data_IF_564600543272
#
_entry.id   IF_564600543272
#
_cell.length_a   1.000
_cell.length_b   1.000
_cell.length_c   1.000
_cell.angle_alpha   90.00
_cell.angle_beta   90.00
_cell.angle_gamma   90.00
#
_symmetry.space_group_name_H-M   'P 1'
#
loop_
_entity.id
_entity.type
_entity.pdbx_description
1 polymer ?
#
# COMPACT_ATOMS: atom_id res chain seq x y z
N UNK A 1 -26.67 1.64 -1.59
CA UNK A 1 -26.88 1.10 -2.85
C UNK A 1 -25.23 0.78 -3.35
N UNK A 2 -24.89 -0.47 -3.69
CA UNK A 2 -23.68 -1.10 -3.45
C UNK A 2 -22.86 -0.47 -5.19
N UNK A 3 -22.37 -0.39 -5.60
CA UNK A 3 -21.60 0.19 -7.10
C UNK A 3 -21.09 -1.47 -7.20
N UNK A 4 -21.75 -2.27 -8.53
CA UNK A 4 -21.84 -3.19 -9.13
C UNK A 4 -20.72 -2.93 -10.17
N UNK A 5 -20.28 -3.95 -9.98
CA UNK A 5 -18.93 -3.86 -11.56
C UNK A 5 -20.03 -4.97 -12.61
N UNK A 6 -19.63 -4.29 -13.95
CA UNK A 6 -19.93 -4.87 -15.04
C UNK A 6 -19.25 -5.60 -15.53
N UNK A 7 -19.39 -7.44 -15.49
CA UNK A 7 -18.32 -7.77 -16.32
C UNK A 7 -18.95 -8.39 -17.76
N UNK A 8 -18.10 -8.00 -18.78
CA UNK A 8 -18.26 -8.95 -20.09
C UNK A 8 -17.41 -9.74 -20.22
N UNK A 9 -17.72 -10.87 -20.99
CA UNK A 9 -16.74 -11.65 -22.17
C UNK A 9 -16.83 -11.03 -23.65
N UNK A 10 -15.77 -11.20 -24.04
CA UNK A 10 -15.64 -10.54 -25.85
C UNK A 10 -14.47 -11.41 -26.74
N UNK A 11 -14.54 -12.78 -26.13
CA UNK A 11 -13.59 -13.70 -26.77
C UNK A 11 -14.46 -13.63 -28.11
N UNK A 12 -15.99 -13.81 -28.15
CA UNK A 12 -16.80 -14.00 -29.15
C UNK A 12 -17.71 -13.07 -30.29
N UNK A 13 -18.20 -13.50 -31.28
CA UNK A 13 -18.69 -12.47 -32.22
C UNK A 13 -19.52 -10.67 -31.31
N UNK A 14 -20.23 -11.25 -30.15
CA UNK A 14 -20.93 -10.18 -29.33
C UNK A 14 -20.35 -10.17 -27.95
N UNK A 15 -20.45 -9.03 -27.16
CA UNK A 15 -19.73 -9.17 -25.87
C UNK A 15 -21.20 -9.39 -25.04
N UNK A 16 -20.80 -10.52 -24.21
CA UNK A 16 -21.81 -11.61 -23.49
C UNK A 16 -21.13 -10.96 -21.91
N UNK A 17 -22.68 -10.65 -21.31
CA UNK A 17 -22.82 -10.32 -19.85
C UNK A 17 -22.43 -11.47 -18.88
N UNK A 18 -21.12 -11.29 -17.76
CA UNK A 18 -21.48 -12.66 -17.12
C UNK A 18 -22.34 -11.79 -15.69
N UNK A 19 -23.11 -12.27 -15.41
CA UNK A 19 -23.68 -12.50 -14.16
C UNK A 19 -23.22 -12.61 -12.99
N UNK A 20 -23.22 -12.19 -12.01
CA UNK A 20 -22.56 -12.24 -10.62
C UNK A 20 -23.45 -13.50 -10.07
N UNK A 21 -22.56 -14.29 -9.30
CA UNK A 21 -22.53 -15.66 -8.27
C UNK A 21 -22.81 -15.35 -7.18
N UNK A 22 -23.97 -15.70 -6.47
CA UNK A 22 -24.00 -15.65 -5.01
C UNK A 22 -23.00 -16.67 -4.18
N UNK A 23 -21.98 -15.76 -3.96
CA UNK A 23 -20.59 -16.91 -3.04
C UNK A 23 -21.47 -17.11 -1.96
N UNK A 24 -22.20 -18.21 -1.44
CA UNK A 24 -21.98 -18.80 -0.17
C UNK A 24 -21.19 -18.93 0.40
N UNK A 25 -20.13 -18.51 0.64
CA UNK A 25 -18.77 -19.18 1.80
C UNK A 25 -17.65 -18.53 1.75
N UNK A 26 -17.95 -17.94 2.97
CA UNK A 26 -17.31 -16.67 3.43
C UNK A 26 -16.03 -16.95 4.09
N UNK A 27 -15.66 -18.84 3.94
CA UNK A 27 -14.54 -19.48 4.13
C UNK A 27 -13.77 -19.86 3.09
N UNK A 28 -14.61 -19.45 1.47
CA UNK A 28 -13.53 -19.63 0.36
C UNK A 28 -12.88 -18.29 -0.08
N UNK A 29 -13.65 -17.40 0.50
CA UNK A 29 -13.44 -15.96 0.43
C UNK A 29 -11.73 -15.70 1.62
N UNK A 30 -12.16 -16.31 2.32
CA UNK A 30 -11.32 -16.38 3.68
C UNK A 30 -9.87 -16.62 3.08
N UNK A 31 -9.99 -17.77 2.57
CA UNK A 31 -9.04 -18.77 1.76
C UNK A 31 -7.93 -17.96 0.52
N UNK A 32 -8.69 -17.58 -0.15
CA UNK A 32 -8.19 -16.47 -1.52
C UNK A 32 -7.75 -15.37 -1.09
N UNK A 33 -8.21 -14.67 0.45
CA UNK A 33 -7.70 -13.44 0.92
C UNK A 33 -6.23 -13.97 1.74
N UNK A 34 -6.41 -15.29 2.19
CA UNK A 34 -5.05 -15.67 2.57
C UNK A 34 -4.19 -16.31 2.00
N UNK A 35 -4.03 -16.35 0.90
CA UNK A 35 -3.72 -16.78 -0.48
C UNK A 35 -3.02 -15.83 -1.12
N UNK A 36 -3.81 -14.82 -1.42
CA UNK A 36 -3.14 -13.11 -2.25
C UNK A 36 -4.30 -11.94 -1.27
N UNK A 37 -3.17 -11.70 -0.41
CA UNK A 37 -4.00 -10.87 0.41
C UNK A 37 -3.83 -8.93 -0.29
N UNK A 38 -2.72 -9.16 -1.30
CA UNK A 38 -2.97 -8.23 -2.57
C UNK A 38 -3.81 -7.93 -3.03
N UNK A 39 -4.94 -8.53 -2.81
CA UNK A 39 -6.14 -8.35 -3.64
C UNK A 39 -7.39 -7.37 -2.55
N UNK A 40 -6.82 -7.22 -2.03
CA UNK A 40 -7.51 -6.30 -0.43
C UNK A 40 -6.65 -4.66 -0.99
N UNK A 41 -5.47 -4.78 -1.66
CA UNK A 41 -5.00 -3.51 -2.45
C UNK A 41 -4.04 -2.48 -1.46
N UNK A 42 -3.68 -3.11 -0.54
CA UNK A 42 -2.73 -3.36 0.30
C UNK A 42 -1.91 -4.63 0.38
N UNK A 43 -1.00 -4.64 0.48
CA UNK A 43 0.09 -5.60 0.90
C UNK A 43 0.04 -6.48 2.43
N UNK A 44 -0.25 -7.18 2.80
CA UNK A 44 -0.42 -7.68 4.25
C UNK A 44 -0.29 -9.29 3.96
N UNK A 45 0.36 -9.22 5.82
CA UNK A 45 0.91 -10.64 6.20
C UNK A 45 -0.25 -10.87 6.30
N UNK A 46 -0.95 -12.12 6.67
CA UNK A 46 -2.33 -12.65 7.52
C UNK A 46 -1.11 -13.33 8.50
N UNK A 47 -1.47 -12.21 9.66
CA UNK A 47 -1.04 -13.31 10.96
C UNK A 47 -1.75 -13.85 11.84
N UNK A 48 -2.97 -14.55 11.23
CA UNK A 48 -3.78 -14.70 12.12
C UNK A 48 -5.49 -15.31 11.64
N UNK A 49 -6.05 -15.96 12.46
CA UNK A 49 -7.43 -16.28 11.41
C UNK A 49 -8.19 -17.20 12.77
N UNK A 50 -9.67 -16.72 12.91
CA UNK A 50 -10.94 -17.21 13.46
C UNK A 50 -9.84 -16.76 14.98
N UNK A 51 -9.32 -15.49 15.28
CA UNK A 51 -8.09 -15.22 16.51
C UNK A 51 -9.43 -14.43 17.45
N UNK A 52 -9.61 -15.20 18.58
CA UNK A 52 -10.42 -14.94 19.64
C UNK A 52 -9.93 -13.69 20.29
N UNK A 53 -10.67 -12.94 20.61
CA UNK A 53 -10.66 -11.82 21.59
C UNK A 53 -10.91 -12.41 22.58
N UNK A 54 -10.37 -11.26 24.00
CA UNK A 54 -11.02 -11.12 25.52
C UNK A 54 -12.09 -11.41 25.84
N UNK A 55 -13.29 -11.05 24.71
CA UNK A 55 -14.71 -10.71 24.82
C UNK A 55 -15.14 -11.75 24.26
N UNK A 56 -15.18 -12.87 23.99
CA UNK A 56 -15.73 -14.01 23.31
C UNK A 56 -15.84 -13.64 21.70
N UNK A 57 -15.07 -12.69 21.30
CA UNK A 57 -15.21 -12.45 19.72
C UNK A 57 -14.47 -13.16 19.08
N UNK A 58 -14.56 -13.41 17.63
CA UNK A 58 -13.19 -14.30 16.73
C UNK A 58 -13.19 -13.13 15.81
N UNK A 59 -12.07 -12.40 15.48
CA UNK A 59 -11.87 -12.08 14.00
C UNK A 59 -11.48 -12.80 13.45
N UNK A 60 -11.93 -13.02 12.15
CA UNK A 60 -11.92 -13.54 10.78
C UNK A 60 -10.83 -13.80 10.26
N UNK A 61 -9.90 -12.50 9.97
CA UNK A 61 -8.35 -12.34 9.69
C UNK A 61 -7.83 -11.61 10.37
N UNK A 62 -6.11 -11.59 10.58
CA UNK A 62 -6.06 -10.35 11.61
C UNK A 62 -4.70 -10.46 10.52
N UNK A 63 -4.08 -9.63 10.18
CA UNK A 63 -2.89 -9.00 9.39
C UNK A 63 -2.42 -7.69 9.87
N UNK A 64 -0.79 -7.68 9.18
CA UNK A 64 -0.13 -6.83 9.81
C UNK A 64 0.31 -6.17 8.13
N UNK A 65 0.88 -5.02 7.73
CA UNK A 65 1.26 -4.27 6.57
C UNK A 65 2.72 -3.57 7.31
N UNK A 66 3.93 -3.54 6.05
CA UNK A 66 4.62 -3.04 6.00
C UNK A 66 5.52 -2.43 7.38
N UNK A 67 4.64 -1.58 7.34
CA UNK A 67 5.04 -0.51 8.43
C UNK A 67 4.65 -0.94 10.26
N UNK A 68 4.12 -2.20 10.55
CA UNK A 68 3.86 -2.53 11.56
C UNK A 68 2.09 -2.49 11.43
N UNK A 69 1.37 -1.87 10.92
CA UNK A 69 -0.17 -1.73 11.25
C UNK A 69 -0.92 -2.39 11.15
N UNK A 70 -1.81 -3.08 12.25
CA UNK A 70 -2.43 -4.25 12.36
C UNK A 70 -4.40 -4.34 11.47
N UNK A 71 -4.14 -4.68 10.52
CA UNK A 71 -5.72 -4.79 9.81
C UNK A 71 -6.67 -6.06 10.39
N UNK A 72 -7.62 -5.62 10.81
CA UNK A 72 -8.81 -6.20 11.31
C UNK A 72 -9.67 -6.59 9.88
N UNK A 73 -9.81 -7.75 9.72
CA UNK A 73 -10.75 -8.13 8.07
C UNK A 73 -11.92 -8.97 8.65
N UNK A 74 -12.77 -8.44 9.41
CA UNK A 74 -14.49 -9.18 8.99
C UNK A 74 -14.66 -9.51 8.00
N UNK A 75 -15.03 -10.83 7.79
CA UNK A 75 -15.73 -11.45 6.28
C UNK A 75 -17.38 -11.73 6.96
N UNK A 76 -17.92 -11.38 5.75
CA UNK A 76 -19.40 -11.71 5.54
C UNK A 76 -20.09 -11.99 4.39
N UNK A 77 -20.27 -13.31 3.80
CA UNK A 77 -20.65 -13.92 2.68
C UNK A 77 -22.20 -13.06 2.68
N UNK A 78 -22.65 -12.78 3.11
CA UNK A 78 -23.82 -12.56 2.39
C UNK A 78 -24.03 -11.11 2.61
N UNK A 79 -25.72 -10.31 2.56
CA UNK A 79 -26.00 -8.94 2.91
C UNK A 79 -25.41 -8.87 4.75
N UNK A 80 -24.48 -7.31 4.80
CA UNK A 80 -24.02 -7.37 5.62
C UNK A 80 -25.07 -6.56 7.05
N UNK A 81 -25.51 -7.15 7.76
CA UNK A 81 -26.10 -6.44 9.16
C UNK A 81 -25.46 -5.70 9.57
N UNK A 82 -25.97 -4.60 10.18
CA UNK A 82 -25.57 -3.61 11.30
C UNK A 82 -24.57 -3.62 12.40
N UNK A 83 -25.06 -5.48 12.87
CA UNK A 83 -24.10 -5.42 14.01
C UNK A 83 -22.90 -6.10 13.72
N UNK A 84 -22.43 -5.69 12.23
CA UNK A 84 -20.89 -6.07 12.00
C UNK A 84 -20.30 -5.06 12.30
N UNK A 85 -20.85 -3.66 12.23
CA UNK A 85 -19.91 -2.34 12.04
C UNK A 85 -19.69 -2.24 14.01
N UNK A 86 -20.78 -2.67 15.22
CA UNK A 86 -20.56 -2.62 16.68
C UNK A 86 -19.47 -3.92 16.45
N UNK A 87 -19.46 -4.76 15.72
CA UNK A 87 -17.79 -6.14 15.78
C UNK A 87 -16.62 -6.00 15.30
N UNK A 88 -16.99 -4.83 14.37
CA UNK A 88 -15.25 -4.17 14.04
C UNK A 88 -14.96 -3.23 14.92
N UNK A 89 -15.93 -2.51 15.68
CA UNK A 89 -15.17 -1.55 16.56
C UNK A 89 -14.50 -2.18 17.85
N UNK A 90 -15.49 -3.38 18.12
CA UNK A 90 -15.22 -4.34 19.29
C UNK A 90 -13.53 -4.81 19.40
N UNK A 91 -14.07 -5.38 17.97
CA UNK A 91 -12.42 -5.90 17.64
C UNK A 91 -11.38 -4.77 17.31
N UNK A 92 -11.81 -3.76 16.78
CA UNK A 92 -10.82 -2.88 17.28
C UNK A 92 -10.19 -2.08 18.78
N UNK A 93 -11.07 -2.03 19.44
CA UNK A 93 -10.68 -1.97 20.84
C UNK A 93 -9.91 -2.61 21.34
N UNK A 94 -10.14 -4.26 21.10
CA UNK A 94 -9.21 -5.31 21.40
C UNK A 94 -7.97 -5.29 21.06
N UNK A 95 -7.87 -4.96 19.65
CA UNK A 95 -6.74 -4.96 19.16
C UNK A 95 -6.12 -4.01 19.56
N UNK A 96 -6.22 -2.70 19.58
CA UNK A 96 -5.61 -1.39 20.28
C UNK A 96 -4.97 -1.70 21.40
N UNK A 97 -5.39 -2.58 22.12
CA UNK A 97 -4.35 -3.00 23.53
C UNK A 97 -3.11 -4.29 22.93
N UNK A 98 -3.19 -4.50 21.69
CA UNK A 98 -2.03 -5.63 21.81
C UNK A 98 -0.68 -5.15 21.92
N UNK A 99 0.12 -5.70 22.28
CA UNK A 99 1.61 -5.34 22.46
C UNK A 99 2.50 -6.23 21.41
N UNK A 100 3.58 -5.91 20.90
CA UNK A 100 4.38 -6.44 20.23
C UNK A 100 4.47 -8.43 20.36
N UNK A 101 4.66 -8.63 21.38
CA UNK A 101 4.92 -9.69 21.84
C UNK A 101 3.57 -10.56 21.42
N UNK A 102 2.28 -10.17 21.80
CA UNK A 102 0.94 -10.76 21.58
C UNK A 102 0.77 -10.76 20.24
N UNK A 103 0.99 -9.88 19.38
CA UNK A 103 0.82 -9.88 17.80
C UNK A 103 2.45 -11.52 17.20
N UNK A 104 2.96 -11.30 17.72
CA UNK A 104 3.85 -12.18 17.22
C UNK A 104 3.25 -13.53 18.17
N UNK A 105 2.90 -14.03 19.13
CA UNK A 105 2.19 -15.48 19.31
C UNK A 105 1.11 -15.38 19.00
N UNK A 106 0.48 -14.22 18.36
CA UNK A 106 -1.03 -14.87 17.55
C UNK A 106 -0.22 -15.40 16.30
N UNK A 107 0.70 -14.68 15.87
CA UNK A 107 1.34 -15.60 14.65
C UNK A 107 2.11 -16.85 14.83
N UNK A 108 2.57 -16.93 15.56
CA UNK A 108 3.33 -18.46 16.18
C UNK A 108 2.25 -19.45 16.34
N UNK A 109 0.99 -19.05 16.87
CA UNK A 109 0.02 -19.92 17.10
C UNK A 109 -1.06 -20.13 15.77
N UNK A 110 -0.66 -19.24 14.38
CA UNK A 110 -1.37 -19.62 13.35
C UNK A 110 -0.71 -20.31 12.49
N UNK A 111 0.58 -19.98 12.19
CA UNK A 111 1.77 -20.73 11.79
C UNK A 111 1.34 -21.97 11.34
N UNK A 112 1.37 -22.88 10.15
CA UNK A 112 1.54 -24.39 9.72
C UNK A 112 2.81 -25.09 9.92
N UNK A 113 2.31 -26.23 10.63
CA UNK A 113 3.52 -26.76 11.01
C UNK A 113 4.92 -27.20 10.40
N UNK A 114 4.75 -26.71 9.22
CA UNK A 114 5.46 -26.89 7.90
C UNK A 114 6.38 -25.33 7.88
N UNK A 115 5.60 -24.36 8.60
CA UNK A 115 6.44 -22.82 8.64
C UNK A 115 6.91 -23.11 9.74
N UNK A 116 8.04 -23.30 9.57
CA UNK A 116 9.34 -23.16 10.59
C UNK A 116 9.93 -21.08 10.82
N UNK A 117 9.61 -20.15 10.56
CA UNK A 117 10.26 -18.66 10.49
C UNK A 117 9.33 -18.32 12.07
N UNK A 118 9.98 -17.62 12.78
CA UNK A 118 9.23 -16.98 13.64
C UNK A 118 9.02 -15.56 12.78
N UNK A 119 8.09 -14.88 13.73
CA UNK A 119 7.48 -13.87 12.97
C UNK A 119 8.38 -12.64 12.41
N UNK A 120 9.98 -12.34 12.54
CA UNK A 120 10.52 -11.81 11.90
C UNK A 120 10.92 -11.79 10.94
N UNK A 121 11.59 -12.91 10.80
CA UNK A 121 12.02 -14.16 9.85
C UNK A 121 10.72 -13.94 8.50
N UNK A 122 9.25 -14.46 8.70
CA UNK A 122 8.90 -13.99 7.92
C UNK A 122 7.87 -13.21 7.35
N UNK A 123 8.14 -11.79 8.30
CA UNK A 123 7.66 -10.64 8.18
C UNK A 123 8.67 -9.91 7.05
N UNK A 124 10.55 -10.24 7.23
CA UNK A 124 11.20 -10.29 6.53
C UNK A 124 10.94 -10.85 5.05
N UNK A 125 10.84 -12.05 5.02
CA UNK A 125 10.35 -12.54 3.63
C UNK A 125 9.24 -11.90 3.14
N UNK A 126 7.99 -11.92 3.21
CA UNK A 126 7.08 -11.25 2.90
C UNK A 126 7.00 -9.69 2.33
N UNK A 127 7.51 -9.08 3.17
CA UNK A 127 8.02 -7.69 2.09
C UNK A 127 9.19 -7.33 1.77
N UNK A 128 9.94 -8.46 1.90
CA UNK A 128 11.34 -8.07 1.51
C UNK A 128 12.29 -7.47 2.18
N UNK A 129 12.23 -6.91 3.65
CA UNK A 129 12.64 -6.47 4.48
C UNK A 129 14.02 -6.90 4.94
N UNK A 130 14.82 -6.43 5.68
CA UNK A 130 15.95 -6.61 6.41
C UNK A 130 15.62 -7.38 8.01
N UNK A 131 14.05 -6.59 8.19
CA UNK A 131 13.80 -7.18 9.50
C UNK A 131 12.05 -6.44 10.01
N UNK A 132 11.90 -6.63 10.70
CA UNK A 132 10.21 -6.45 10.97
C UNK A 132 10.66 -5.09 12.00
N UNK A 133 9.74 -3.89 11.78
CA UNK A 133 9.89 -2.90 12.55
C UNK A 133 10.22 -3.15 14.28
N UNK A 134 10.59 -2.20 14.61
CA UNK A 134 10.60 -2.55 16.35
C UNK A 134 9.45 -2.12 17.18
N UNK A 135 8.58 -1.17 16.34
CA UNK A 135 7.01 -1.37 17.16
C UNK A 135 6.33 -1.56 16.46
N UNK A 136 5.20 -2.39 16.43
CA UNK A 136 4.37 -2.90 15.71
C UNK A 136 2.63 -2.65 16.35
N UNK A 137 1.73 -2.66 15.87
CA UNK A 137 0.44 -1.66 16.22
C UNK A 137 0.30 -0.69 16.72
N UNK A 138 1.49 0.13 15.65
CA UNK A 138 1.79 1.95 15.62
C UNK A 138 0.10 2.47 15.13
N UNK A 139 -0.73 1.49 14.28
CA UNK A 139 -2.29 2.24 14.07
C UNK A 139 -2.75 0.63 13.41
N UNK A 140 -4.22 1.06 13.74
CA UNK A 140 -4.68 -0.63 13.01
C UNK A 140 -6.33 0.06 12.50
N UNK A 141 -6.65 -0.42 11.27
CA UNK A 141 -7.36 -0.73 10.31
C UNK A 141 -8.66 -1.56 10.41
N UNK A 142 -9.88 -1.11 10.33
CA UNK A 142 -11.49 -2.36 10.60
C UNK A 142 -11.59 -1.90 8.62
N UNK A 143 -11.29 -3.60 8.28
CA UNK A 143 -11.94 -3.99 7.22
C UNK A 143 -13.41 -4.57 6.76
N UNK A 144 -14.45 -4.31 6.85
CA UNK A 144 -15.17 -5.54 6.61
C UNK A 144 -15.46 -5.90 5.21
N UNK A 145 -15.24 -6.42 4.67
CA UNK A 145 -15.38 -7.18 3.28
C UNK A 145 -16.52 -7.96 3.32
N UNK A 146 -17.48 -7.99 2.22
CA UNK A 146 -18.76 -8.08 2.09
C UNK A 146 -19.10 -8.57 0.50
N UNK A 147 -20.02 -8.98 0.21
CA UNK A 147 -21.07 -8.89 -0.77
C UNK A 147 -21.90 -8.08 -1.25
N UNK A 148 -22.90 -7.67 0.10
CA UNK A 148 -23.99 -6.42 -0.08
C UNK A 148 -23.56 -6.17 1.11
N UNK A 149 -24.42 -4.73 1.57
CA UNK A 149 -24.29 -3.92 2.66
C UNK A 149 -25.45 -3.11 2.39
N UNK A 150 -26.39 -3.17 3.72
CA UNK A 150 -27.51 -2.44 4.38
C UNK A 150 -27.27 -0.73 4.25
N UNK A 151 -28.27 -0.17 4.43
CA UNK A 151 -28.42 1.33 3.98
C UNK A 151 -27.58 1.58 5.50
N UNK A 152 -28.37 1.42 6.45
CA UNK A 152 -27.92 1.23 8.07
C UNK A 152 -26.44 1.46 8.22
N UNK A 153 -25.96 0.49 7.65
CA UNK A 153 -24.41 -0.26 7.63
C UNK A 153 -23.71 1.01 6.85
N UNK A 154 -23.80 1.14 5.50
CA UNK A 154 -23.38 2.10 4.67
C UNK A 154 -23.28 3.58 5.44
N UNK A 155 -24.79 3.87 5.85
CA UNK A 155 -24.47 5.37 7.02
C UNK A 155 -23.40 5.17 7.98
N UNK A 156 -23.40 4.12 8.44
CA UNK A 156 -22.60 4.28 10.05
C UNK A 156 -21.17 4.39 9.70
N UNK A 157 -21.01 3.39 8.65
CA UNK A 157 -19.44 3.52 8.19
C UNK A 157 -19.06 4.74 7.55
N UNK A 158 -19.87 5.33 6.85
CA UNK A 158 -20.00 6.62 6.34
C UNK A 158 -19.75 7.50 7.68
N UNK A 159 -20.36 7.73 8.57
CA UNK A 159 -20.64 9.01 9.73
C UNK A 159 -19.32 8.32 10.63
N UNK A 160 -18.66 7.15 10.66
CA UNK A 160 -17.71 7.04 11.50
C UNK A 160 -16.17 7.43 10.74
N UNK A 161 -16.11 6.59 9.69
CA UNK A 161 -14.61 6.95 8.68
C UNK A 161 -14.78 8.35 8.56
N UNK A 162 -15.83 9.22 8.21
CA UNK A 162 -15.67 10.58 7.78
C UNK A 162 -16.00 12.03 8.70
N UNK A 163 -16.56 11.34 9.47
CA UNK A 163 -17.09 12.36 10.69
C UNK A 163 -15.93 12.57 11.57
N UNK A 164 -15.27 10.83 12.26
CA UNK A 164 -14.45 10.86 12.96
C UNK A 164 -13.33 10.57 12.77
N UNK A 165 -12.68 10.05 11.33
CA UNK A 165 -11.63 9.41 11.44
C UNK A 165 -10.99 7.94 11.80
N UNK A 166 -12.55 7.18 12.12
CA UNK A 166 -12.36 6.08 12.44
C UNK A 166 -11.71 4.97 11.51
N UNK A 167 -10.42 4.37 11.88
CA UNK A 167 -10.28 3.51 10.73
C UNK A 167 -10.90 2.68 10.00
N UNK A 168 -12.51 2.56 9.87
CA UNK A 168 -13.20 1.47 9.58
C UNK A 168 -13.43 1.64 7.38
N UNK A 169 -13.32 0.76 6.78
CA UNK A 169 -14.34 1.06 5.60
C UNK A 169 -14.59 -0.77 5.46
N UNK A 170 -15.91 -0.18 3.79
CA UNK A 170 -15.87 -1.60 3.57
C UNK A 170 -15.34 -1.86 2.39
N UNK A 171 -14.82 -2.91 2.55
CA UNK A 171 -14.60 -3.81 0.74
C UNK A 171 -15.70 -4.44 0.05
N UNK A 172 -16.21 -4.41 -0.86
CA UNK A 172 -17.20 -4.91 -1.52
C UNK A 172 -16.59 -6.26 -2.47
N UNK A 173 -17.05 -7.46 -2.85
CA UNK A 173 -16.59 -8.18 -3.31
C UNK A 173 -17.77 -8.93 -4.42
N UNK A 174 -17.53 -8.88 -5.68
CA UNK A 174 -18.56 -9.65 -6.58
C UNK A 174 -17.81 -10.89 -7.19
N UNK A 175 -18.33 -11.68 -7.23
CA UNK A 175 -17.83 -13.28 -7.74
C UNK A 175 -19.03 -13.71 -8.73
N UNK A 176 -17.64 -13.92 -10.23
CA UNK A 176 -18.33 -14.04 -11.63
C UNK A 176 -17.70 -15.81 -11.52
N UNK A 177 -18.77 -16.41 -12.11
CA UNK A 177 -18.46 -17.80 -13.11
C UNK A 177 -18.61 -17.59 -14.45
N UNK A 178 -17.84 -18.17 -15.13
CA UNK A 178 -18.25 -18.25 -16.39
C UNK A 178 -17.37 -19.55 -17.48
N UNK A 179 -18.08 -20.14 -18.15
CA UNK A 179 -17.66 -21.88 -18.41
C UNK A 179 -16.12 -22.01 -17.73
N UNK A 180 -16.37 -22.14 -16.44
CA UNK A 180 -15.50 -23.37 -15.78
C UNK A 180 -14.39 -22.63 -14.82
N UNK A 181 -14.22 -21.10 -15.43
CA UNK A 181 -13.47 -20.04 -15.26
C UNK A 181 -14.63 -19.28 -13.87
N UNK A 182 -13.15 -18.83 -12.37
CA UNK A 182 -13.94 -18.35 -11.49
C UNK A 182 -13.26 -16.62 -11.69
N UNK A 183 -13.96 -15.58 -11.54
CA UNK A 183 -13.47 -14.55 -11.79
C UNK A 183 -13.99 -13.41 -10.07
N UNK A 184 -13.08 -13.04 -9.55
CA UNK A 184 -13.27 -12.19 -8.33
C UNK A 184 -12.98 -10.28 -8.67
N UNK A 185 -14.18 -9.55 -8.07
CA UNK A 185 -13.77 -8.23 -8.35
C UNK A 185 -14.13 -7.75 -7.24
N UNK A 186 -13.22 -6.46 -6.92
CA UNK A 186 -13.38 -5.63 -5.87
C UNK A 186 -13.82 -4.05 -5.97
N UNK A 187 -14.65 -3.18 -5.03
CA UNK A 187 -14.76 -2.19 -4.90
C UNK A 187 -14.57 -1.92 -3.65
N UNK A 188 -14.27 -0.48 -2.97
CA UNK A 188 -13.98 0.40 -2.02
C UNK A 188 -15.38 0.99 -1.91
N UNK A 189 -15.63 1.20 -0.66
CA UNK A 189 -17.09 2.09 -0.29
C UNK A 189 -16.78 3.47 -0.35
N UNK A 190 -15.60 3.36 0.66
CA UNK A 190 -15.12 5.13 0.68
C UNK A 190 -13.59 4.81 -0.06
N UNK A 191 -13.65 5.43 -1.08
CA UNK A 191 -12.00 5.75 -2.50
C UNK A 191 -11.35 6.24 -1.06
N UNK A 192 -10.24 5.83 -0.35
CA UNK A 192 -9.37 6.46 0.60
C UNK A 192 -8.54 7.47 -0.07
N UNK A 193 -7.96 6.89 -1.67
CA UNK A 193 -7.47 8.28 -2.43
C UNK A 193 -8.00 9.19 -2.97
N UNK A 194 -9.45 9.11 -2.85
CA UNK A 194 -10.12 10.91 -3.02
C UNK A 194 -10.99 11.59 -2.23
N UNK A 195 -10.89 10.32 -0.48
CA UNK A 195 -11.69 11.32 0.55
C UNK A 195 -10.73 12.18 1.58
N UNK A 196 -8.94 12.10 0.95
CA UNK A 196 -8.20 12.72 2.00
C UNK A 196 -8.02 14.61 2.10
N UNK A 197 -9.08 14.87 1.05
CA UNK A 197 -9.30 16.37 1.38
C UNK A 197 -10.36 17.18 2.78
N UNK A 198 -10.81 16.18 3.43
CA UNK A 198 -10.90 16.50 4.75
C UNK A 198 -11.64 15.92 5.87
N UNK A 199 -10.61 15.85 6.93
CA UNK A 199 -10.42 16.31 7.96
C UNK A 199 -9.74 16.19 9.02
N UNK A 200 -8.87 17.72 9.21
CA UNK A 200 -8.31 17.99 10.17
C UNK A 200 -8.92 17.96 11.65
N UNK A 201 -9.12 17.18 12.69
CA UNK A 201 -9.02 17.15 14.06
C UNK A 201 -8.47 16.16 14.53
N UNK A 202 -7.51 16.27 15.88
CA UNK A 202 -6.63 15.75 16.38
C UNK A 202 -7.46 14.68 17.55
N UNK A 203 -6.69 13.66 17.55
CA UNK A 203 -6.81 12.56 18.41
C UNK A 203 -5.20 11.98 18.75
N UNK A 204 -4.82 12.35 20.29
CA UNK A 204 -3.36 12.17 21.01
C UNK A 204 -3.30 10.75 21.24
N UNK A 205 -2.91 9.61 20.00
CA UNK A 205 -2.45 8.77 20.86
C UNK A 205 -1.75 7.91 19.86
N UNK A 206 -1.88 8.53 18.42
CA UNK A 206 -1.03 8.08 16.97
C UNK A 206 0.56 8.75 17.74
N UNK A 207 1.12 7.55 17.34
CA UNK A 207 3.22 7.80 17.40
C UNK A 207 3.34 8.53 15.87
N UNK A 208 2.70 8.43 14.92
CA UNK A 208 2.99 8.71 13.18
C UNK A 208 1.57 10.03 13.19
N UNK A 209 1.62 11.00 12.34
CA UNK A 209 0.56 11.78 12.27
C UNK A 209 0.03 11.21 10.77
N UNK A 210 -1.89 11.26 10.56
CA UNK A 210 -2.52 10.99 9.59
C UNK A 210 -1.92 11.32 8.52
N UNK A 211 -1.96 10.47 7.16
CA UNK A 211 -1.40 10.49 6.04
C UNK A 211 -2.18 11.62 5.29
N UNK A 212 -1.80 12.35 4.56
CA UNK A 212 -2.72 13.96 3.65
C UNK A 212 -3.18 12.67 2.38
N UNK A 213 -2.75 11.56 1.81
CA UNK A 213 -3.33 10.91 0.52
C UNK A 213 -2.69 10.94 -0.11
N UNK A 214 -1.96 11.81 -0.23
CA UNK A 214 -1.15 12.72 -1.70
C UNK A 214 0.49 12.40 -1.87
N UNK A 215 0.88 12.85 -0.14
CA UNK A 215 2.60 12.70 -0.14
C UNK A 215 3.31 11.21 0.51
N UNK A 216 4.33 11.28 -0.65
CA UNK A 216 5.08 9.85 -0.85
C UNK A 216 7.14 10.52 -0.91
N UNK A 217 7.42 9.69 0.47
CA UNK A 217 8.80 9.93 0.12
C UNK A 217 9.14 9.10 -0.72
N UNK A 218 10.28 9.38 -1.71
CA UNK A 218 10.73 8.15 -2.19
C UNK A 218 12.90 8.39 -1.87
N UNK A 219 12.93 7.63 -1.51
CA UNK A 219 14.23 7.06 -1.61
C UNK A 219 15.46 6.87 -2.62
N UNK A 220 15.86 8.44 -3.47
CA UNK A 220 17.04 7.81 -4.26
C UNK A 220 18.17 7.36 -4.02
N UNK A 221 19.12 6.36 -4.83
CA UNK A 221 20.21 5.62 -4.81
C UNK A 221 20.51 6.15 -5.46
N UNK A 222 21.61 7.25 -5.13
CA UNK A 222 22.30 8.31 -6.37
C UNK A 222 23.83 7.95 -6.09
N UNK A 223 24.16 6.25 -6.41
CA UNK A 223 25.27 6.01 -6.47
C UNK A 223 25.93 6.03 -8.57
N UNK A 224 27.16 6.64 -8.21
CA UNK A 224 27.77 7.47 -9.76
C UNK A 224 27.96 6.13 -10.61
N UNK A 225 27.56 4.50 -10.49
CA UNK A 225 27.93 3.47 -11.51
C UNK A 225 26.07 3.66 -11.74
N UNK A 226 25.24 3.11 -11.22
CA UNK A 226 23.96 2.46 -11.19
C UNK A 226 23.01 3.82 -11.25
N UNK A 227 23.04 4.52 -10.55
CA UNK A 227 21.32 5.97 -11.21
C UNK A 227 22.45 7.03 -10.33
N UNK A 228 21.70 7.72 -11.48
CA UNK A 228 22.46 9.40 -11.47
C UNK A 228 21.12 9.85 -10.84
N UNK A 229 21.25 11.08 -10.51
CA UNK A 229 20.19 12.08 -9.80
C UNK A 229 19.78 12.71 -11.16
N UNK A 230 20.71 13.67 -11.69
CA UNK A 230 21.36 14.21 -12.86
C UNK A 230 20.40 13.68 -13.88
N UNK A 231 20.30 12.11 -14.32
CA UNK A 231 19.15 11.71 -15.55
C UNK A 231 17.76 11.98 -14.66
N UNK A 232 17.07 11.23 -13.86
CA UNK A 232 16.29 11.63 -12.74
C UNK A 232 15.61 12.60 -13.05
N UNK A 233 16.05 13.85 -12.94
CA UNK A 233 15.75 15.73 -12.61
C UNK A 233 15.77 15.59 -14.46
N UNK A 234 16.69 15.11 -15.44
CA UNK A 234 16.81 15.60 -16.70
C UNK A 234 15.26 14.94 -17.42
N UNK A 235 15.48 13.60 -17.25
CA UNK A 235 14.30 13.20 -18.04
C UNK A 235 12.76 12.52 -17.62
N UNK A 236 12.76 13.04 -16.18
CA UNK A 236 11.47 12.99 -15.13
C UNK A 236 10.53 11.61 -14.69
N UNK A 237 11.81 11.31 -14.35
CA UNK A 237 11.80 9.67 -13.35
C UNK A 237 12.19 9.36 -11.86
N UNK A 238 12.05 8.68 -11.16
CA UNK A 238 12.82 7.70 -9.79
C UNK A 238 13.05 6.42 -10.44
N UNK A 239 13.69 5.85 -9.76
CA UNK A 239 13.79 4.47 -9.98
C UNK A 239 14.12 3.85 -8.61
N UNK A 240 14.20 2.71 -8.48
CA UNK A 240 14.52 1.22 -7.43
C UNK A 240 15.08 -0.39 -8.01
N UNK A 241 15.62 -0.45 -7.49
CA UNK A 241 15.81 -2.01 -7.76
C UNK A 241 17.33 -2.34 -7.69
N UNK A 242 17.36 -4.04 -7.93
CA UNK A 242 18.42 -4.55 -7.45
C UNK A 242 17.69 -5.89 -6.26
N UNK A 243 16.19 -5.68 -6.03
CA UNK A 243 15.20 -6.50 -5.59
C UNK A 243 14.39 -6.28 -5.14
N UNK A 244 13.18 -7.25 -4.95
CA UNK A 244 11.83 -7.16 -4.84
C UNK A 244 11.53 -5.69 -3.52
N UNK A 245 12.28 -6.11 -2.56
CA UNK A 245 12.49 -5.17 -1.74
C UNK A 245 12.63 -3.63 -2.20
N UNK A 246 13.43 -3.60 -2.83
CA UNK A 246 13.41 -2.07 -3.21
C UNK A 246 12.58 -1.51 -4.45
N UNK A 247 12.07 -2.68 -5.23
CA UNK A 247 10.98 -2.35 -6.59
C UNK A 247 9.86 -2.00 -5.90
N UNK A 248 9.15 -3.27 -4.67
CA UNK A 248 8.01 -3.48 -4.47
C UNK A 248 7.63 -1.90 -3.99
N UNK A 249 7.91 -1.42 -2.97
CA UNK A 249 7.70 -0.04 -2.08
C UNK A 249 7.41 1.19 -3.19
N UNK A 250 8.18 0.95 -4.08
CA UNK A 250 8.02 1.74 -5.50
C UNK A 250 6.99 1.66 -6.65
N UNK A 251 7.03 0.75 -6.45
CA UNK A 251 5.02 0.37 -6.90
C UNK A 251 4.24 0.39 -6.49
N UNK A 252 4.29 0.80 -5.11
CA UNK A 252 2.85 1.46 -4.59
C UNK A 252 2.70 2.32 -4.52
N UNK A 253 3.72 3.14 -5.27
CA UNK A 253 3.09 4.82 -5.30
C UNK A 253 2.03 5.05 -6.29
N UNK A 254 0.96 5.18 -6.20
CA UNK A 254 -0.07 5.50 -7.01
C UNK A 254 0.13 6.54 -8.23
N UNK A 255 -0.43 6.92 -9.36
CA UNK A 255 -0.72 7.74 -10.45
C UNK A 255 -1.05 8.66 -9.72
N UNK A 256 -0.63 10.61 -9.92
CA UNK A 256 -1.38 11.37 -9.24
C UNK A 256 -1.12 11.25 -7.79
N UNK A 257 0.03 10.67 -7.34
CA UNK A 257 1.09 10.78 -6.25
C UNK A 257 1.69 11.88 -6.04
N UNK A 258 2.05 13.05 -4.91
CA UNK A 258 3.22 13.86 -4.86
C UNK A 258 4.17 13.08 -4.59
N UNK A 259 5.51 13.27 -5.01
CA UNK A 259 7.11 12.45 -4.46
C UNK A 259 7.65 13.81 -3.98
N UNK A 260 8.10 13.38 -2.93
CA UNK A 260 8.90 13.84 -2.28
C UNK A 260 10.38 13.40 -2.24
N UNK A 261 11.44 13.25 -2.78
CA UNK A 261 12.49 12.64 -3.45
C UNK A 261 13.72 12.86 -2.69
N UNK A 262 14.40 12.44 -1.67
CA UNK A 262 15.54 12.55 -0.65
C UNK A 262 16.43 11.23 -1.64
N UNK A 263 17.74 12.18 -1.27
CA UNK A 263 19.26 11.13 -1.73
C UNK A 263 19.68 10.76 0.31
N UNK A 264 19.79 9.50 0.14
CA UNK A 264 20.43 9.45 1.20
C UNK A 264 21.53 9.86 2.05
N UNK A 265 22.10 10.17 3.45
CA UNK A 265 23.14 11.36 3.45
C UNK A 265 23.50 12.45 2.32
N UNK A 266 22.54 13.19 1.43
CA UNK A 266 22.57 13.90 1.02
C UNK A 266 21.08 15.18 1.53
N UNK A 267 20.17 14.90 1.35
CA UNK A 267 18.84 15.78 1.66
C UNK A 267 17.78 15.20 0.40
N UNK A 268 16.54 16.29 0.75
CA UNK A 268 15.36 16.33 -0.27
C UNK A 268 16.00 17.57 -1.76
N UNK A 269 15.56 16.89 -2.66
CA UNK A 269 16.59 17.17 -4.17
C UNK A 269 15.20 17.43 -5.34
N UNK A 270 14.29 16.90 -5.02
CA UNK A 270 12.92 17.23 -6.08
C UNK A 270 11.62 17.27 -5.01
N UNK A 271 10.61 18.06 -5.72
CA UNK A 271 9.12 18.00 -5.85
C UNK A 271 8.73 17.65 -7.28
N UNK A 272 7.69 16.49 -7.07
CA UNK A 272 7.11 16.15 -8.01
C UNK A 272 5.86 15.04 -8.30
N UNK A 273 5.25 15.04 -9.30
CA UNK A 273 4.12 14.24 -9.18
C UNK A 273 3.89 12.78 -10.17
N UNK A 274 3.82 11.70 -9.89
CA UNK A 274 3.67 10.38 -10.37
C UNK A 274 2.72 10.68 -11.44
N UNK A 275 3.15 10.49 -13.21
CA UNK A 275 1.99 10.75 -14.79
C UNK A 275 2.06 8.98 -15.02
N UNK A 276 3.04 7.76 -14.16
CA UNK A 276 2.65 6.74 -14.79
C UNK A 276 3.46 5.73 -14.12
N UNK A 277 2.53 4.30 -13.56
CA UNK A 277 2.38 2.98 -12.48
C UNK A 277 4.06 2.63 -12.89
N UNK A 278 4.91 2.80 -11.85
CA UNK A 278 5.97 1.62 -11.93
C UNK A 278 5.96 0.63 -12.92
N UNK A 279 7.13 0.43 -13.72
CA UNK A 279 7.62 -0.40 -14.81
C UNK A 279 9.42 -0.82 -14.76
N UNK A 280 9.36 -2.03 -15.19
CA UNK A 280 10.83 -2.70 -15.44
C UNK A 280 11.25 -1.54 -16.26
N UNK A 281 12.76 -1.25 -16.14
CA UNK A 281 13.31 -0.55 -16.86
C UNK A 281 13.61 -0.16 -18.67
N UNK A 282 13.35 -2.08 -18.81
CA UNK A 282 13.02 -2.15 -20.43
C UNK A 282 11.99 -2.21 -20.20
N UNK A 283 10.90 -1.93 -19.82
CA UNK A 283 9.66 -1.74 -20.53
C UNK A 283 9.17 -0.43 -20.11
N UNK A 284 9.57 0.44 -19.52
CA UNK A 284 9.19 1.63 -19.06
C UNK A 284 9.26 2.70 -19.99
N UNK A 285 7.83 3.66 -20.04
CA UNK A 285 7.87 4.50 -21.14
C UNK A 285 7.40 5.84 -20.53
N UNK A 286 8.59 6.97 -20.76
CA UNK A 286 8.66 8.33 -19.61
C UNK A 286 7.76 9.28 -20.37
N UNK A 287 6.93 10.18 -19.76
CA UNK A 287 5.94 10.62 -20.18
C UNK A 287 4.58 10.22 -21.19
N UNK A 288 4.11 11.49 -20.90
CA UNK A 288 2.45 10.69 -21.67
C UNK A 288 3.22 10.74 -23.16
N UNK A 289 3.77 11.18 -23.77
CA UNK A 289 4.85 11.43 -24.90
C UNK A 289 4.79 9.93 -25.69
N UNK A 290 5.33 8.83 -24.80
CA UNK A 290 5.92 7.42 -25.01
C UNK A 290 7.20 7.11 -25.57
N UNK A 291 8.12 7.68 -24.81
CA UNK A 291 9.33 7.79 -25.27
C UNK A 291 9.73 6.67 -24.37
N UNK A 292 10.32 5.32 -24.67
CA UNK A 292 11.19 4.04 -24.21
C UNK A 292 12.15 4.44 -23.44
N UNK A 293 12.63 4.71 -22.00
CA UNK A 293 13.23 4.58 -20.79
C UNK A 293 14.87 4.04 -21.49
N UNK A 294 15.12 2.92 -22.42
CA UNK A 294 16.18 2.77 -23.01
C UNK A 294 16.87 3.11 -24.01
N UNK A 295 15.80 4.09 -24.73
CA UNK A 295 16.51 4.98 -25.74
C UNK A 295 17.38 6.24 -24.94
N UNK A 296 17.40 6.50 -23.88
CA UNK A 296 17.65 7.72 -23.43
C UNK A 296 19.44 8.23 -23.37
N UNK A 297 19.66 9.01 -23.21
CA UNK A 297 21.18 9.29 -23.26
C UNK A 297 21.30 9.29 -21.47
N UNK A 298 21.20 7.95 -20.93
CA UNK A 298 21.71 8.15 -19.17
C UNK A 298 22.87 8.11 -19.30
N UNK A 299 23.55 8.10 -17.51
CA UNK A 299 24.96 8.35 -17.06
C UNK A 299 25.31 7.23 -16.28
N UNK A 300 23.87 6.54 -15.62
CA UNK A 300 23.52 5.96 -14.92
C UNK A 300 23.37 4.49 -15.87
N UNK A 301 23.73 3.19 -15.08
CA UNK A 301 23.42 1.94 -16.28
C UNK A 301 22.40 1.71 -15.52
N UNK A 302 21.50 1.64 -14.47
CA UNK A 302 19.81 1.10 -14.46
C UNK A 302 19.64 -0.35 -14.47
N UNK A 303 20.82 -0.76 -14.11
CA UNK A 303 20.40 -2.48 -13.99
C UNK A 303 21.56 -3.07 -12.95
N UNK A 304 21.08 -4.22 -12.59
CA UNK A 304 21.11 -5.05 -11.35
C UNK A 304 21.40 -6.62 -11.75
N UNK A 305 22.55 -6.90 -11.89
CA UNK A 305 23.31 -8.30 -11.79
C UNK A 305 23.68 -8.74 -10.95
N UNK A 306 22.76 -9.73 -10.04
CA UNK A 306 23.27 -10.61 -8.82
C UNK A 306 24.26 -11.57 -9.29
N UNK A 307 25.14 -11.74 -8.72
CA UNK A 307 26.44 -12.76 -8.90
C UNK A 307 25.73 -14.09 -8.20
N UNK A 308 25.00 -14.79 -7.29
CA UNK A 308 24.04 -15.36 -6.87
C UNK A 308 22.94 -15.38 -7.15
N UNK A 309 21.86 -15.56 -8.20
CA UNK A 309 20.40 -14.63 -8.51
C UNK A 309 19.55 -15.96 -7.88
N UNK A 310 19.35 -15.52 -6.64
CA UNK A 310 17.79 -16.40 -6.28
C UNK A 310 16.67 -16.57 -6.99
N UNK A 311 16.24 -17.97 -7.23
CA UNK A 311 15.08 -17.96 -7.99
C UNK A 311 13.77 -17.85 -7.39
N UNK A 312 13.25 -16.73 -8.31
CA UNK A 312 12.02 -15.64 -8.17
C UNK A 312 12.28 -14.69 -7.46
N UNK A 313 13.39 -14.03 -7.15
CA UNK A 313 13.95 -12.77 -6.74
C UNK A 313 13.33 -11.81 -8.47
N UNK A 314 13.06 -10.74 -7.87
CA UNK A 314 13.10 -9.52 -8.89
C UNK A 314 14.51 -8.48 -9.01
N UNK A 315 15.50 -8.75 -9.78
CA UNK A 315 16.47 -7.91 -9.70
C UNK A 315 16.44 -6.80 -10.31
N UNK A 316 15.22 -6.16 -11.24
CA UNK A 316 15.26 -5.16 -12.37
C UNK A 316 15.40 -4.31 -11.79
N UNK A 317 15.45 -3.35 -12.38
CA UNK A 317 15.55 -1.61 -11.88
C UNK A 317 13.76 -1.46 -12.53
N UNK A 318 13.19 -0.62 -11.38
CA UNK A 318 11.55 -0.10 -12.04
C UNK A 318 12.21 1.01 -11.79
N UNK A 319 11.54 1.47 -13.03
CA UNK A 319 11.30 3.28 -12.87
C UNK A 319 9.79 3.87 -13.11
N UNK A 320 9.84 5.01 -11.97
CA UNK A 320 8.74 5.78 -11.74
C UNK A 320 8.57 6.97 -12.61
N UNK A 321 7.70 7.03 -13.52
CA UNK A 321 7.33 8.22 -14.06
C UNK A 321 7.24 9.12 -13.14
N UNK A 322 7.50 10.35 -13.55
CA UNK A 322 7.78 11.59 -12.48
C UNK A 322 7.17 13.04 -13.50
N UNK A 323 6.56 13.83 -13.53
CA UNK A 323 6.65 14.94 -14.29
C UNK A 323 6.92 16.08 -12.33
N UNK A 324 8.36 16.53 -12.84
CA UNK A 324 8.72 17.21 -12.35
C UNK A 324 7.90 19.06 -11.80
N UNK A 325 7.76 18.96 -10.24
CA UNK A 325 7.22 20.51 -10.07
C UNK A 325 8.32 21.53 -10.23
N UNK A 326 9.55 20.82 -9.15
CA UNK A 326 10.59 21.36 -9.07
C UNK A 326 11.86 20.81 -8.47
N UNK A 327 13.31 20.77 -9.13
CA UNK A 327 14.41 20.01 -8.80
C UNK A 327 15.75 20.96 -8.69
N UNK A 328 16.64 20.32 -7.77
CA UNK A 328 17.79 20.79 -7.46
C UNK A 328 18.71 20.09 -7.26
N UNK A 329 20.00 20.50 -7.63
CA UNK A 329 21.59 19.60 -7.59
C UNK A 329 21.32 18.81 -6.16
N UNK A 330 22.71 18.35 -6.34
CA UNK A 330 23.16 17.37 -4.79
C UNK A 330 23.35 18.70 -3.92
N UNK A 331 24.00 19.55 -4.32
CA UNK A 331 24.82 20.57 -3.54
C UNK A 331 23.89 21.19 -3.10
N UNK A 332 22.86 21.79 -3.66
CA UNK A 332 21.58 22.26 -3.53
C UNK A 332 20.60 21.87 -2.38
N UNK A 333 20.68 20.65 -2.16
CA UNK A 333 19.66 19.30 -1.30
C UNK A 333 19.22 20.05 0.11
N UNK A 334 17.93 20.23 0.03
CA UNK A 334 17.32 20.86 1.97
C UNK A 334 17.92 19.23 2.63
N UNK A 335 18.39 19.54 3.38
CA UNK A 335 19.15 18.75 4.48
C UNK A 335 18.78 19.98 6.02
N UNK A 336 17.81 19.40 6.99
CA UNK A 336 18.18 19.65 8.44
C UNK A 336 17.45 18.80 9.12
N UNK A 337 18.09 19.46 10.72
CA UNK A 337 17.52 18.22 11.73
C UNK A 337 15.97 18.04 11.67
N UNK A 338 15.31 16.50 11.88
CA UNK A 338 14.00 16.72 11.92
C UNK A 338 13.24 16.51 10.75
N UNK A 339 13.75 16.54 9.13
CA UNK A 339 13.40 16.24 7.99
C UNK A 339 12.94 14.45 8.23
N UNK A 340 12.14 13.95 7.82
CA UNK A 340 11.72 12.62 7.96
C UNK A 340 13.43 11.86 6.63
N UNK A 341 13.38 10.55 6.59
CA UNK A 341 14.28 9.11 6.03
C UNK A 341 13.79 8.48 6.40
N UNK A 342 14.13 7.50 5.48
CA UNK A 342 13.44 6.01 5.78
C UNK A 342 14.10 5.32 3.94
N UNK A 343 14.59 4.03 4.74
CA UNK A 343 15.40 3.21 3.97
C UNK A 343 14.81 2.47 2.60
N UNK A 344 13.09 2.81 3.08
CA UNK A 344 12.39 2.23 1.86
C UNK A 344 12.57 2.80 0.55
N UNK A 345 12.57 2.55 -0.45
CA UNK A 345 12.47 3.48 -1.43
C UNK A 345 11.47 4.24 -2.10
N UNK A 346 10.24 4.00 -1.55
CA UNK A 346 9.31 4.97 -1.23
C UNK A 346 8.37 4.24 0.07
N UNK A 347 7.88 5.23 0.55
CA UNK A 347 6.85 5.32 1.67
C UNK A 347 6.13 6.31 1.47
N UNK A 348 4.76 6.70 2.24
CA UNK A 348 3.92 7.76 2.80
C UNK A 348 4.32 8.43 3.93
N UNK A 349 4.47 9.48 3.26
CA UNK A 349 4.68 10.66 4.40
C UNK A 349 4.06 11.44 4.67
N UNK A 350 4.05 11.20 6.45
CA UNK A 350 3.33 11.41 7.67
C UNK A 350 4.04 12.66 8.41
N UNK A 351 5.40 13.02 7.97
CA UNK A 351 5.99 14.11 8.89
C UNK A 351 5.26 15.33 8.08
N UNK A 352 4.56 15.86 8.75
CA UNK A 352 3.78 17.74 8.34
C UNK A 352 4.85 18.57 8.20
N UNK A 353 6.02 18.40 9.19
CA UNK A 353 7.18 19.14 9.32
C UNK A 353 7.86 19.05 8.08
N UNK A 354 8.14 18.09 7.62
CA UNK A 354 8.52 17.59 6.78
C UNK A 354 8.54 17.87 4.88
N UNK A 355 6.79 17.88 4.83
CA UNK A 355 6.15 17.83 3.88
C UNK A 355 6.20 19.83 4.06
N UNK A 356 5.80 20.37 4.65
CA UNK A 356 5.81 21.86 4.67
C UNK A 356 7.21 22.39 4.30
N UNK A 357 8.13 22.24 5.06
CA UNK A 357 9.54 22.62 4.89
C UNK A 357 10.52 22.38 3.42
N UNK A 358 9.92 21.13 2.99
CA UNK A 358 10.78 20.54 1.32
C UNK A 358 9.64 21.62 0.13
N UNK A 359 8.22 21.42 0.77
CA UNK A 359 7.29 22.45 -0.24
C UNK A 359 7.40 24.09 -0.14
N UNK A 360 8.22 24.38 1.10
CA UNK A 360 8.43 25.77 0.61
C UNK A 360 9.60 25.63 0.58
N UNK A 361 10.73 25.12 0.58
CA UNK A 361 11.95 25.13 0.29
C UNK A 361 11.84 24.98 -1.47
N UNK A 362 11.20 24.20 -2.07
CA UNK A 362 10.68 24.09 -3.68
C UNK A 362 9.55 25.37 -4.52
N UNK A 363 9.18 25.91 -3.74
CA UNK A 363 8.19 26.93 -3.90
C UNK A 363 8.93 28.18 -4.23
N UNK A 364 9.83 28.28 -2.82
CA UNK A 364 10.25 29.72 -2.88
C UNK A 364 11.51 30.30 -3.89
N UNK A 365 12.17 28.72 -4.33
CA UNK A 365 13.24 28.71 -5.00
C UNK A 365 12.46 29.69 -6.48
N UNK A 366 11.23 29.59 -6.83
CA UNK A 366 10.90 29.88 -7.99
C UNK A 366 10.62 31.35 -8.55
N UNK A 367 11.22 32.02 -8.37
CA UNK A 367 11.64 33.35 -9.55
C UNK A 367 13.02 32.94 -9.70
#
# INVERSE_FOLDING_TARGET
MGVHIGLWRVDGAAPRRVEPVRMAMTERLARIIETDPGMLGVDLMIIGRQVRTAYDGRIDLLAVDVEGGVHVLELKGDRTPREVVAQALDYGAWVQGLTNDELREIYRAHRDESETREFDEAFATHFGTESAPETLNTSHTLTIVAAEMDDATERMVTYLATGFDVPINVMFFDYYEDEGRSYLARTWMIDRNTAVAASSTASSARKQPPWNGIDWYVSFGDDAVTRAWDDARKYGFVSAGGGKWYSRSLQQVPVGGRVLVHIPKVGYVGLGEVVGAAQPADDAMLNGDGNPFRKLRLKGEYNHTAANPVAGEDYREWVLPIRWVKTVGRDQALWKPGLFANQNSACKLRSQFTIDEVTRFFEANGQ
#
